data_IF_017298872416
#
_entry.id   IF_017298872416
#
_cell.length_a   1.000
_cell.length_b   1.000
_cell.length_c   1.000
_cell.angle_alpha   90.00
_cell.angle_beta   90.00
_cell.angle_gamma   90.00
#
_symmetry.space_group_name_H-M   'P 1'
#
loop_
_entity.id
_entity.type
_entity.pdbx_description
1 polymer ?
#
# COMPACT_ATOMS: atom_id res chain seq x y z
N UNK A 1 52.45 -11.30 -9.54
CA UNK A 1 50.64 -12.35 -9.54
C UNK A 1 51.12 -13.18 -10.54
N UNK A 2 50.23 -14.44 -10.99
CA UNK A 2 50.66 -15.00 -12.19
C UNK A 2 49.14 -15.15 -12.57
N UNK A 3 49.24 -14.89 -14.07
CA UNK A 3 48.29 -13.69 -14.84
C UNK A 3 47.21 -14.66 -14.98
N UNK A 4 46.80 -16.46 -14.47
CA UNK A 4 46.20 -16.66 -14.88
C UNK A 4 45.07 -17.25 -13.25
N UNK A 5 45.88 -16.78 -12.27
CA UNK A 5 45.48 -16.14 -10.67
C UNK A 5 44.90 -14.87 -11.09
N UNK A 6 45.20 -13.92 -11.87
CA UNK A 6 44.71 -12.73 -11.23
C UNK A 6 43.31 -12.59 -12.43
N UNK A 7 43.12 -13.67 -13.75
CA UNK A 7 42.14 -13.99 -14.36
C UNK A 7 41.18 -14.34 -14.04
N UNK A 8 41.44 -15.24 -13.12
CA UNK A 8 40.55 -16.30 -12.51
C UNK A 8 39.55 -15.29 -11.08
N UNK A 9 40.99 -14.19 -10.31
CA UNK A 9 40.52 -13.65 -9.39
C UNK A 9 39.23 -12.29 -10.28
N UNK A 10 39.66 -11.83 -11.61
CA UNK A 10 38.36 -11.03 -11.92
C UNK A 10 37.16 -11.72 -12.20
N UNK A 11 37.69 -13.17 -12.56
CA UNK A 11 35.76 -13.58 -13.03
C UNK A 11 35.08 -14.13 -11.97
N UNK A 12 35.73 -14.37 -10.62
CA UNK A 12 35.52 -14.11 -9.37
C UNK A 12 34.44 -13.30 -8.91
N UNK A 13 35.37 -11.99 -9.03
CA UNK A 13 34.71 -10.95 -8.64
C UNK A 13 33.30 -9.86 -9.43
N UNK A 14 33.42 -10.51 -10.77
CA UNK A 14 32.92 -10.06 -11.59
C UNK A 14 31.60 -11.62 -10.88
N UNK A 15 31.16 -12.15 -11.31
CA UNK A 15 30.26 -13.52 -10.70
C UNK A 15 29.60 -13.17 -9.08
N UNK A 16 30.59 -12.72 -8.49
CA UNK A 16 30.22 -12.26 -6.93
C UNK A 16 29.28 -10.67 -6.82
N UNK A 17 29.69 -10.23 -8.24
CA UNK A 17 29.47 -8.52 -8.34
C UNK A 17 27.95 -8.76 -8.88
N UNK A 18 28.02 -9.88 -10.05
CA UNK A 18 26.47 -10.30 -10.72
C UNK A 18 25.56 -10.29 -9.54
N UNK A 19 25.64 -11.60 -8.88
CA UNK A 19 25.07 -11.88 -7.55
C UNK A 19 24.95 -10.95 -6.76
N UNK A 20 25.26 -10.02 -6.61
CA UNK A 20 25.18 -9.15 -5.46
C UNK A 20 24.18 -8.66 -6.17
N UNK A 21 24.22 -7.55 -7.45
CA UNK A 21 23.70 -6.85 -7.87
C UNK A 21 22.31 -7.67 -8.69
N UNK A 22 22.05 -8.78 -8.56
CA UNK A 22 20.90 -9.62 -9.04
C UNK A 22 20.04 -9.48 -7.41
N UNK A 23 20.23 -10.10 -6.77
CA UNK A 23 20.35 -10.06 -5.29
C UNK A 23 19.17 -8.57 -5.24
N UNK A 24 20.33 -7.95 -5.32
CA UNK A 24 19.75 -6.19 -4.58
C UNK A 24 18.33 -6.01 -5.13
N UNK A 25 18.43 -6.21 -6.70
CA UNK A 25 16.87 -5.96 -7.86
C UNK A 25 16.02 -6.83 -7.13
N UNK A 26 16.15 -8.22 -6.95
CA UNK A 26 14.76 -8.91 -6.50
C UNK A 26 14.54 -8.45 -5.11
N UNK A 27 15.24 -8.14 -4.24
CA UNK A 27 15.27 -7.58 -3.54
C UNK A 27 13.95 -6.32 -3.47
N UNK A 28 15.02 -5.62 -4.24
CA UNK A 28 13.58 -4.32 -4.73
C UNK A 28 12.69 -4.45 -5.03
N UNK A 29 12.39 -5.35 -6.09
CA UNK A 29 11.06 -5.96 -6.74
C UNK A 29 10.32 -6.17 -5.56
N UNK A 30 10.57 -7.08 -4.76
CA UNK A 30 10.15 -7.40 -3.75
C UNK A 30 9.50 -6.33 -2.73
N UNK A 31 10.25 -5.54 -2.94
CA UNK A 31 9.57 -4.50 -1.59
C UNK A 31 8.90 -3.61 -2.19
N UNK A 32 8.87 -3.09 -3.67
CA UNK A 32 7.85 -2.89 -4.36
C UNK A 32 6.37 -3.59 -4.36
N UNK A 33 6.42 -4.86 -4.53
CA UNK A 33 5.77 -5.73 -4.84
C UNK A 33 4.61 -6.37 -3.52
N UNK A 34 4.77 -5.95 -2.39
CA UNK A 34 4.76 -6.20 -1.33
C UNK A 34 3.80 -4.66 -0.99
N UNK A 35 2.30 -4.96 -1.18
CA UNK A 35 1.87 -3.76 -0.78
C UNK A 35 1.64 -3.70 1.13
N UNK A 36 2.37 -2.10 1.42
CA UNK A 36 2.74 -2.35 2.90
C UNK A 36 0.58 -1.83 3.30
N UNK A 37 0.77 -2.99 4.43
CA UNK A 37 -0.60 -2.26 5.19
C UNK A 37 -0.12 -1.24 6.08
N UNK A 38 -1.06 -0.23 6.20
CA UNK A 38 -1.26 0.81 7.72
C UNK A 38 -2.60 0.54 8.00
N UNK A 39 -2.48 1.31 9.58
CA UNK A 39 -3.34 1.04 10.02
C UNK A 39 -3.75 2.68 9.49
N UNK A 40 -4.94 3.35 10.65
CA UNK A 40 -5.63 4.91 9.91
C UNK A 40 -4.58 5.82 10.88
N UNK A 41 -4.28 5.24 12.32
CA UNK A 41 -3.29 5.39 13.33
C UNK A 41 -1.78 5.80 12.34
N UNK A 42 -1.46 4.79 11.86
CA UNK A 42 -0.09 4.86 11.53
C UNK A 42 0.22 6.08 9.88
N UNK A 43 -0.87 6.21 9.19
CA UNK A 43 -1.31 7.00 7.96
C UNK A 43 -1.23 8.47 8.65
N UNK A 44 -2.20 8.84 9.97
CA UNK A 44 -2.28 9.95 10.65
C UNK A 44 -1.06 10.78 10.99
N UNK A 45 -0.24 9.64 11.91
CA UNK A 45 0.64 9.98 12.15
C UNK A 45 2.18 10.04 11.24
N UNK A 46 1.73 9.85 9.63
CA UNK A 46 2.54 10.07 8.87
C UNK A 46 3.49 9.27 8.59
N UNK A 47 3.48 7.87 9.07
CA UNK A 47 3.99 6.75 8.93
C UNK A 47 4.10 6.01 7.75
N UNK A 48 2.80 6.34 7.26
CA UNK A 48 3.02 5.84 5.49
C UNK A 48 3.52 6.95 4.56
N UNK A 49 4.54 6.10 3.58
CA UNK A 49 4.94 7.14 2.48
C UNK A 49 3.77 7.80 1.61
N UNK A 50 4.14 8.83 0.95
CA UNK A 50 3.33 9.48 0.23
C UNK A 50 3.74 9.08 -1.35
N UNK A 51 2.55 8.67 -2.08
CA UNK A 51 3.06 8.67 -3.65
C UNK A 51 2.71 7.26 -3.78
N UNK A 52 3.43 6.40 -2.84
CA UNK A 52 3.58 4.91 -2.97
C UNK A 52 2.14 3.98 -2.61
N UNK A 53 1.60 3.57 -3.34
CA UNK A 53 0.71 2.38 -3.30
C UNK A 53 0.75 1.26 -1.93
N UNK A 54 0.07 2.11 -1.44
CA UNK A 54 -0.22 1.48 -0.07
C UNK A 54 -1.99 0.54 0.56
N UNK A 55 -1.49 -0.17 1.49
CA UNK A 55 -3.32 -0.81 1.87
C UNK A 55 -3.34 -0.01 2.87
N UNK A 56 -4.62 0.55 3.23
CA UNK A 56 -5.32 1.04 4.15
C UNK A 56 -6.56 0.14 4.59
N UNK A 57 -6.39 -0.81 6.14
CA UNK A 57 -7.45 -1.10 6.35
C UNK A 57 -8.02 -0.17 7.32
N UNK A 58 -9.31 -0.36 8.20
CA UNK A 58 -10.26 -0.24 9.12
C UNK A 58 -11.42 -0.37 9.15
N UNK A 59 -11.62 0.06 10.01
CA UNK A 59 -13.79 -0.10 9.62
C UNK A 59 -13.95 1.71 9.39
N UNK A 60 -15.21 1.14 8.31
CA UNK A 60 -15.66 2.53 7.76
C UNK A 60 -17.09 3.22 8.88
N UNK A 61 -16.28 4.48 9.44
CA UNK A 61 -17.29 4.92 10.05
C UNK A 61 -18.78 5.76 9.80
N UNK A 62 -19.55 4.90 10.59
CA UNK A 62 -20.69 5.20 10.33
C UNK A 62 -20.91 6.61 10.51
N UNK A 63 -22.08 7.13 9.59
CA UNK A 63 -21.96 8.47 9.02
C UNK A 63 -21.46 9.10 8.04
N UNK A 64 -19.94 8.40 7.68
CA UNK A 64 -19.15 9.23 7.51
C UNK A 64 -19.05 8.94 4.83
N UNK A 65 -19.77 7.93 4.53
CA UNK A 65 -19.69 7.75 3.63
C UNK A 65 -20.97 8.80 2.40
N UNK A 66 -20.08 9.20 1.74
CA UNK A 66 -20.90 10.24 1.07
C UNK A 66 -20.90 9.62 -0.85
N UNK A 67 -22.10 9.75 -1.14
CA UNK A 67 -21.68 9.47 -2.62
C UNK A 67 -22.06 10.80 -3.45
N UNK A 68 -20.72 11.20 -4.87
CA UNK A 68 -21.79 11.93 -5.49
C UNK A 68 -22.62 11.47 -6.41
N UNK A 69 -24.06 12.31 -6.48
CA UNK A 69 -25.05 12.04 -7.22
C UNK A 69 -24.71 12.06 -8.80
N UNK A 70 -23.71 12.83 -9.28
CA UNK A 70 -23.79 13.00 -10.56
C UNK A 70 -22.35 12.49 -11.07
N UNK A 71 -21.70 11.40 -10.24
CA UNK A 71 -20.28 10.86 -10.30
C UNK A 71 -20.06 9.54 -9.61
N UNK A 72 -19.56 8.91 -9.78
CA UNK A 72 -19.07 7.41 -9.20
C UNK A 72 -17.58 7.97 -7.69
N UNK A 73 -17.95 8.67 -7.64
CA UNK A 73 -17.08 9.42 -6.55
C UNK A 73 -17.74 8.46 -5.22
N UNK A 74 -17.10 8.02 -4.22
CA UNK A 74 -17.34 8.26 -2.98
C UNK A 74 -16.44 8.22 -2.12
N UNK A 75 -16.31 9.41 -0.99
CA UNK A 75 -15.78 9.46 -0.03
C UNK A 75 -15.79 8.61 1.45
N UNK A 76 -15.58 8.08 2.28
CA UNK A 76 -15.74 7.71 3.46
C UNK A 76 -14.22 7.58 4.17
N UNK A 77 -14.64 7.80 5.71
CA UNK A 77 -13.57 7.69 6.44
C UNK A 77 -13.70 5.85 7.16
N UNK A 78 -12.42 5.73 7.18
CA UNK A 78 -12.11 4.64 8.40
C UNK A 78 -11.01 4.83 9.21
N UNK A 79 -11.47 4.09 10.29
CA UNK A 79 -10.97 4.40 11.67
C UNK A 79 -10.23 3.22 12.34
N UNK A 80 -9.61 3.00 13.02
CA UNK A 80 -8.99 2.21 14.08
C UNK A 80 -9.61 2.03 15.77
N UNK A 81 -10.77 3.21 15.87
CA UNK A 81 -11.12 3.32 16.92
C UNK A 81 -9.94 4.41 17.79
N UNK A 82 -8.79 4.73 17.37
CA UNK A 82 -7.64 6.12 17.86
C UNK A 82 -8.04 7.09 16.68
N UNK A 83 -7.69 6.67 15.72
CA UNK A 83 -7.63 8.34 14.55
C UNK A 83 -8.17 7.55 13.25
N UNK A 84 -8.87 8.63 12.99
CA UNK A 84 -9.39 8.25 11.32
C UNK A 84 -8.73 8.85 10.11
N UNK A 85 -9.34 8.04 8.98
CA UNK A 85 -8.13 8.76 7.82
C UNK A 85 -8.95 8.92 6.63
N UNK A 86 -9.96 9.91 6.06
CA UNK A 86 -10.41 9.79 4.60
C UNK A 86 -10.33 8.86 3.28
N UNK A 87 -10.47 8.52 3.34
CA UNK A 87 -10.73 7.97 1.72
C UNK A 87 -11.53 7.76 0.62
N UNK A 88 -10.63 8.42 -0.87
CA UNK A 88 -11.66 8.60 -1.60
C UNK A 88 -11.48 7.75 -2.94
N UNK A 89 -12.73 7.01 -3.04
CA UNK A 89 -12.81 5.90 -4.39
C UNK A 89 -13.90 5.98 -5.18
N UNK A 90 -13.14 5.96 -6.36
CA UNK A 90 -14.18 6.13 -7.60
C UNK A 90 -14.25 4.92 -8.58
N UNK A 91 -15.56 4.77 -8.63
CA UNK A 91 -15.70 2.96 -9.00
C UNK A 91 -17.14 2.74 -8.11
N UNK A 92 -17.82 1.62 -8.78
CA UNK A 92 -18.81 1.13 -8.41
C UNK A 92 -18.05 0.26 -6.72
N UNK A 93 -18.78 0.69 -5.46
CA UNK A 93 -18.54 -0.29 -4.54
C UNK A 93 -19.34 -1.72 -4.50
N UNK A 94 -18.31 -2.77 -4.11
CA UNK A 94 -19.40 -3.54 -3.86
C UNK A 94 -20.52 -3.83 -3.12
N UNK A 95 -21.82 -4.83 -3.20
CA UNK A 95 -23.01 -4.84 -2.78
C UNK A 95 -23.00 -4.43 -1.35
N UNK A 96 -22.16 -5.53 -0.64
CA UNK A 96 -21.82 -5.62 0.76
C UNK A 96 -21.10 -4.91 1.01
N UNK A 97 -20.73 -3.22 1.16
CA UNK A 97 -20.11 -2.08 1.39
C UNK A 97 -20.81 -1.71 2.34
N UNK A 98 -20.88 -1.58 3.85
CA UNK A 98 -21.79 -1.30 4.31
C UNK A 98 -20.54 -0.32 5.86
N UNK A 99 -21.29 0.66 6.21
CA UNK A 99 -20.91 1.84 7.44
C UNK A 99 -20.41 0.68 8.78
N UNK A 100 -19.97 1.17 9.21
CA UNK A 100 -19.36 -0.31 10.63
C UNK A 100 -18.74 -2.07 10.37
N UNK A 101 -18.05 -1.61 8.90
CA UNK A 101 -17.70 -2.65 8.42
C UNK A 101 -16.22 -2.40 7.77
N UNK A 102 -15.07 -3.89 8.30
CA UNK A 102 -13.75 -3.61 8.11
C UNK A 102 -13.93 -4.00 6.21
N UNK A 103 -12.67 -2.80 6.03
CA UNK A 103 -12.52 -3.02 4.34
C UNK A 103 -11.07 -2.51 4.47
N UNK A 104 -9.76 -2.92 3.34
CA UNK A 104 -9.34 -2.63 3.41
C UNK A 104 -9.07 -2.18 1.86
N UNK A 105 -8.62 -0.31 1.64
CA UNK A 105 -8.30 0.23 0.51
C UNK A 105 -7.10 0.45 0.01
N UNK A 106 -6.90 -0.09 -1.33
CA UNK A 106 -5.64 0.08 -2.08
C UNK A 106 -5.71 0.89 -2.83
N UNK A 107 -4.23 2.26 -2.57
CA UNK A 107 -4.18 3.20 -3.16
C UNK A 107 -3.21 4.13 -2.80
N UNK A 108 -3.02 5.30 -2.92
CA UNK A 108 -1.43 6.25 -2.65
C UNK A 108 -2.38 7.47 -1.97
N UNK A 109 -1.41 7.33 -0.94
CA UNK A 109 -1.57 8.54 0.21
C UNK A 109 -1.13 10.20 -0.67
N UNK A 110 -2.11 10.95 -0.65
CA UNK A 110 -1.25 12.72 -1.37
C UNK A 110 -1.38 13.16 -0.11
N UNK A 111 -0.63 14.22 -0.63
CA UNK A 111 -0.52 15.43 0.13
C UNK A 111 -1.34 15.66 1.73
N UNK A 112 -2.36 15.50 1.31
CA UNK A 112 -3.54 16.35 2.09
C UNK A 112 -3.75 14.95 3.31
N UNK A 113 -2.88 13.82 3.50
CA UNK A 113 -3.23 12.86 4.20
C UNK A 113 -4.49 12.21 3.85
N UNK A 114 -4.74 11.49 2.22
CA UNK A 114 -6.31 11.43 1.95
C UNK A 114 -6.03 10.46 1.03
N UNK A 115 -6.25 8.83 1.21
CA UNK A 115 -6.04 8.24 0.55
C UNK A 115 -6.86 7.74 -0.87
N UNK A 116 -6.37 7.59 -1.71
CA UNK A 116 -7.20 8.09 -3.18
C UNK A 116 -7.04 6.63 -3.28
N UNK A 117 -8.12 6.01 -3.33
CA UNK A 117 -8.08 4.50 -3.61
C UNK A 117 -8.83 3.95 -4.71
N UNK A 118 -7.88 3.33 -5.47
CA UNK A 118 -8.15 2.75 -6.77
C UNK A 118 -8.73 1.23 -6.51
N UNK A 119 -9.35 0.72 -5.29
CA UNK A 119 -9.64 -0.86 -5.07
C UNK A 119 -9.93 -0.97 -3.65
N UNK A 120 -10.92 -1.21 -3.65
CA UNK A 120 -11.50 -1.48 -1.93
C UNK A 120 -11.94 -2.86 -1.82
N UNK A 121 -11.52 -3.52 -1.20
CA UNK A 121 -11.88 -5.09 -0.60
C UNK A 121 -12.68 -4.90 0.97
N UNK A 122 -13.74 -5.90 0.83
CA UNK A 122 -14.00 -5.72 2.09
C UNK A 122 -13.17 -7.17 2.67
N UNK A 123 -13.42 -6.64 4.02
CA UNK A 123 -12.59 -7.93 5.11
C UNK A 123 -13.71 -9.10 5.43
N UNK A 124 -13.58 -10.38 5.06
CA UNK A 124 -14.32 -11.45 5.60
C UNK A 124 -13.79 -12.12 6.69
N UNK A 125 -12.92 -11.13 7.54
CA UNK A 125 -13.05 -11.31 8.84
C UNK A 125 -13.90 -10.92 9.78
N UNK A 126 -14.25 -11.88 10.42
CA UNK A 126 -15.70 -11.75 11.25
C UNK A 126 -14.96 -12.17 12.91
N UNK A 127 -14.61 -11.46 13.51
CA UNK A 127 -14.29 -11.30 15.23
C UNK A 127 -14.93 -11.02 15.66
#
# INVERSE_FOLDING_TARGET
MNPQRKKRLFIILGILAGIGIAVGLALSALQQNINLFYTPTQIANGEAPQGTRIRAGGMVEKGSVQRSADSLDVRFVVTDFNKSVPITYRGILPDLFREGQGIVALGKLNADGVVVADEVLLSLIHI
#
